data_IF_196517129234
#
_entry.id   IF_196517129234
#
_cell.length_a   1.000
_cell.length_b   1.000
_cell.length_c   1.000
_cell.angle_alpha   90.00
_cell.angle_beta   90.00
_cell.angle_gamma   90.00
#
_symmetry.space_group_name_H-M   'P 1'
#
loop_
_entity.id
_entity.type
_entity.pdbx_description
1 polymer ?
#
# COMPACT_ATOMS: atom_id res chain seq x y z
N UNK A 1 2.76 -7.14 -8.63
CA UNK A 1 3.65 -7.09 -7.45
C UNK A 1 3.14 -5.89 -7.10
N UNK A 2 2.58 -5.60 -5.56
CA UNK A 2 2.35 -4.33 -5.10
C UNK A 2 2.91 -4.12 -4.03
N UNK A 3 3.70 -2.72 -4.14
CA UNK A 3 4.63 -2.20 -2.92
C UNK A 3 4.52 -0.73 -2.43
N UNK A 4 3.72 -0.76 -1.44
CA UNK A 4 3.33 0.80 -1.01
C UNK A 4 3.90 0.61 0.36
N UNK A 5 4.57 1.80 0.49
CA UNK A 5 5.80 2.53 1.34
C UNK A 5 4.75 3.86 2.25
N UNK A 6 4.97 3.33 3.66
CA UNK A 6 4.25 4.30 4.45
C UNK A 6 5.34 5.21 5.06
N UNK A 7 5.08 6.67 5.30
CA UNK A 7 5.80 7.40 5.74
C UNK A 7 5.69 7.23 7.47
N UNK A 8 4.38 6.67 8.25
CA UNK A 8 4.19 6.57 9.16
C UNK A 8 3.29 5.12 9.33
N UNK A 9 3.99 4.15 9.73
CA UNK A 9 3.76 2.84 9.78
C UNK A 9 2.79 2.66 10.92
N UNK A 10 2.73 3.39 12.27
CA UNK A 10 2.06 3.75 13.05
C UNK A 10 0.30 3.88 12.98
N UNK A 11 0.48 4.88 12.32
CA UNK A 11 -0.85 5.24 11.91
C UNK A 11 -1.76 4.18 11.23
N UNK A 12 -1.45 3.14 10.27
CA UNK A 12 -1.92 2.34 9.33
C UNK A 12 -2.26 0.87 10.67
N UNK A 13 -1.31 0.82 11.11
CA UNK A 13 -1.69 -0.13 12.41
C UNK A 13 -2.46 0.38 13.41
N UNK A 14 -2.87 1.25 13.75
CA UNK A 14 -3.97 2.27 15.06
C UNK A 14 -5.46 1.80 14.35
N UNK A 15 -5.09 1.89 12.47
CA UNK A 15 -6.30 2.02 11.70
C UNK A 15 -7.16 0.68 12.02
N UNK A 16 -6.09 -0.14 11.45
CA UNK A 16 -5.80 -1.77 11.83
C UNK A 16 -6.23 -2.52 12.62
N UNK A 17 -6.28 -1.74 13.69
CA UNK A 17 -6.55 -2.43 15.08
C UNK A 17 -7.69 -1.59 15.51
N UNK A 18 -8.42 -0.51 14.67
CA UNK A 18 -9.46 -0.23 15.06
C UNK A 18 -10.60 -0.90 14.50
N UNK A 19 -10.17 -1.25 13.02
CA UNK A 19 -11.27 -1.90 12.09
C UNK A 19 -11.44 -3.22 12.09
N UNK A 20 -10.37 -3.98 12.85
CA UNK A 20 -10.32 -5.57 12.91
C UNK A 20 -11.54 -6.23 13.76
N UNK A 21 -11.78 -5.37 15.37
CA UNK A 21 -12.70 -5.86 16.10
C UNK A 21 -13.93 -5.48 15.46
N UNK A 22 -14.54 -4.57 13.92
CA UNK A 22 -15.72 -4.50 13.48
C UNK A 22 -15.69 -5.42 12.16
N UNK A 23 -14.89 -5.88 11.41
CA UNK A 23 -15.23 -6.64 10.23
C UNK A 23 -13.59 -7.44 10.13
N UNK A 24 -14.26 -8.84 9.69
CA UNK A 24 -13.59 -10.20 9.47
C UNK A 24 -12.99 -10.02 8.52
N UNK A 25 -13.56 -10.13 7.43
CA UNK A 25 -12.84 -9.58 5.88
C UNK A 25 -13.09 -8.55 5.27
N UNK A 26 -11.87 -7.82 4.91
CA UNK A 26 -12.01 -6.71 4.52
C UNK A 26 -11.25 -6.11 3.39
N UNK A 27 -11.60 -6.05 2.11
CA UNK A 27 -10.65 -5.76 0.99
C UNK A 27 -10.33 -5.09 0.66
N UNK A 28 -8.72 -4.79 0.36
CA UNK A 28 -7.77 -3.56 -0.04
C UNK A 28 -8.28 -3.46 -1.27
N UNK A 29 -8.93 -2.26 -1.75
CA UNK A 29 -8.77 -1.86 -2.99
C UNK A 29 -7.92 -0.87 -3.52
N UNK A 30 -6.50 -1.34 -4.01
CA UNK A 30 -5.55 -0.28 -4.46
C UNK A 30 -5.94 0.01 -5.60
N UNK A 31 -5.95 1.58 -6.15
CA UNK A 31 -5.84 2.21 -7.28
C UNK A 31 -4.42 2.94 -7.39
N UNK A 32 -3.99 3.51 -8.35
CA UNK A 32 -2.76 4.67 -8.46
C UNK A 32 -2.90 5.34 -7.77
N UNK A 33 -4.05 6.38 -7.23
CA UNK A 33 -4.50 7.55 -7.09
C UNK A 33 -5.15 7.14 -5.26
N UNK A 34 -5.22 6.26 -4.78
CA UNK A 34 -5.88 6.15 -3.35
C UNK A 34 -6.01 4.05 -2.88
N UNK A 35 -5.36 4.08 -1.79
CA UNK A 35 -5.82 2.67 -1.03
C UNK A 35 -7.35 2.86 -0.45
N UNK A 36 -8.42 1.77 -0.86
CA UNK A 36 -9.69 1.87 -0.35
C UNK A 36 -10.30 0.96 0.37
N UNK A 37 -10.71 0.80 1.10
CA UNK A 37 -11.82 -0.40 1.78
C UNK A 37 -13.16 -0.12 2.51
N UNK A 38 -13.77 -1.39 2.03
CA UNK A 38 -15.32 -1.15 2.08
C UNK A 38 -15.82 -1.85 2.77
N UNK A 39 -16.13 -2.36 4.22
CA UNK A 39 -16.79 -3.97 4.28
C UNK A 39 -17.83 -3.30 5.17
N UNK A 40 -19.08 -4.26 5.62
CA UNK A 40 -19.92 -3.93 6.55
C UNK A 40 -19.30 -5.14 7.91
N UNK A 41 -20.00 -5.04 8.61
CA UNK A 41 -19.59 -5.57 10.28
C UNK A 41 -20.38 -6.70 9.64
N UNK A 42 -20.63 -8.00 11.04
CA UNK A 42 -21.35 -9.48 11.22
C UNK A 42 -22.80 -8.66 10.69
N UNK A 43 -23.25 -8.05 11.72
CA UNK A 43 -24.59 -7.71 11.44
C UNK A 43 -25.48 -6.61 10.24
N UNK A 44 -24.35 -6.59 9.48
CA UNK A 44 -24.62 -5.55 7.96
C UNK A 44 -25.66 -4.26 7.95
N UNK A 45 -25.41 -3.80 9.58
CA UNK A 45 -26.01 -2.46 10.06
C UNK A 45 -24.80 -1.29 9.95
N UNK A 46 -23.49 -1.05 10.19
CA UNK A 46 -22.23 -0.56 9.87
C UNK A 46 -21.63 -0.82 8.41
N UNK A 47 -21.61 0.25 7.73
CA UNK A 47 -20.62 0.16 6.67
C UNK A 47 -19.35 0.77 7.55
N UNK A 48 -17.88 0.43 6.75
CA UNK A 48 -16.84 0.45 7.59
C UNK A 48 -16.01 1.24 5.73
N UNK A 49 -16.17 2.64 6.10
CA UNK A 49 -15.39 3.34 4.43
C UNK A 49 -14.38 3.65 4.97
N UNK A 50 -12.80 2.88 4.26
CA UNK A 50 -12.02 3.65 4.60
C UNK A 50 -11.10 4.43 3.51
N UNK A 51 -10.23 5.47 3.12
CA UNK A 51 -9.86 5.74 2.11
C UNK A 51 -8.51 6.89 2.61
N UNK A 52 -7.43 5.97 1.82
CA UNK A 52 -6.15 6.85 2.09
C UNK A 52 -5.69 7.04 0.48
N UNK A 53 -5.49 8.45 0.82
CA UNK A 53 -4.43 8.79 -0.11
C UNK A 53 -3.30 8.75 -0.20
N UNK A 54 -2.95 8.46 -2.01
CA UNK A 54 -1.21 7.91 -2.26
C UNK A 54 -0.41 9.49 -1.85
N UNK A 55 -1.42 10.69 -1.47
CA UNK A 55 -0.05 11.48 -0.78
C UNK A 55 0.08 11.28 0.85
N UNK A 56 -0.63 10.45 0.95
CA UNK A 56 -0.70 10.23 2.75
C UNK A 56 0.52 8.68 2.71
N UNK A 57 0.19 7.91 1.90
CA UNK A 57 1.19 6.76 1.21
C UNK A 57 2.73 7.43 0.60
N UNK A 58 4.18 7.48 1.60
CA UNK A 58 5.13 7.78 1.10
C UNK A 58 5.68 7.03 -0.11
N UNK A 59 5.40 8.03 -0.99
CA UNK A 59 6.20 7.63 -2.54
C UNK A 59 5.91 5.98 -3.30
N UNK A 60 5.29 5.84 -4.33
CA UNK A 60 4.81 5.28 -5.32
C UNK A 60 6.24 5.23 -6.23
N UNK A 61 7.44 3.92 -6.66
CA UNK A 61 7.82 4.15 -7.87
C UNK A 61 7.37 2.60 -8.69
N UNK A 62 6.46 2.36 -9.65
CA UNK A 62 6.40 1.35 -10.26
C UNK A 62 7.79 1.48 -11.58
N UNK A 63 8.69 0.43 -11.51
CA UNK A 63 9.93 0.18 -12.33
C UNK A 63 9.91 -0.98 -12.62
N UNK A 64 8.61 -1.12 -13.63
CA UNK A 64 8.53 -2.10 -14.81
C UNK A 64 9.20 -1.82 -15.77
N UNK A 65 10.77 -1.93 -16.17
CA UNK A 65 11.49 -1.99 -16.96
C UNK A 65 12.90 -2.15 -16.32
N UNK A 66 12.64 -3.42 -17.32
CA UNK A 66 13.90 -4.59 -17.26
C UNK A 66 15.53 -3.49 -17.12
N UNK A 67 15.98 -3.32 -15.82
CA UNK A 67 17.69 -3.37 -15.65
C UNK A 67 17.80 -4.61 -16.54
N UNK A 68 18.65 -4.22 -17.82
CA UNK A 68 19.76 -4.33 -18.37
C UNK A 68 21.03 -3.84 -17.27
N UNK A 69 21.06 -4.36 -16.60
CA UNK A 69 22.55 -4.26 -16.15
C UNK A 69 23.57 -4.17 -17.30
N UNK A 70 23.51 -3.50 -17.87
CA UNK A 70 24.81 -3.38 -18.92
C UNK A 70 25.23 -2.78 -17.77
N UNK A 71 26.18 -3.71 -17.23
CA UNK A 71 27.60 -3.42 -16.84
C UNK A 71 28.47 -3.18 -17.60
N UNK A 72 29.30 -1.80 -18.46
CA UNK A 72 29.83 -1.68 -19.22
C UNK A 72 30.51 -0.10 -19.03
N UNK A 73 31.99 -0.59 -18.33
CA UNK A 73 33.11 0.18 -18.49
C UNK A 73 33.82 -0.20 -17.42
N UNK A 74 34.54 -1.24 -17.91
CA UNK A 74 36.25 -0.90 -18.47
C UNK A 74 37.40 0.05 -17.54
N UNK A 75 38.49 -0.25 -17.00
CA UNK A 75 39.44 0.69 -16.89
C UNK A 75 39.18 0.56 -15.25
N UNK A 76 40.23 -0.20 -14.53
CA UNK A 76 41.95 0.48 -14.77
C UNK A 76 42.59 -0.48 -13.80
N UNK A 77 43.53 -1.47 -14.86
CA UNK A 77 44.25 -1.91 -14.10
C UNK A 77 44.80 -2.43 -12.59
N UNK A 78 45.00 -3.81 -12.25
CA UNK A 78 46.01 -4.65 -11.64
C UNK A 78 45.93 -5.59 -12.28
#
# INVERSE_FOLDING_TARGET
>A
MFEAKLANAALLKKIIEAIKDLVTDAPFDCSESAMCLQAMDSSHVALVSLKLEVRSLCFFYRKEGRRKIKENHRESLQ
#
